data_IF_241247546766
#
_entry.id   IF_241247546766
#
_cell.length_a   1.000
_cell.length_b   1.000
_cell.length_c   1.000
_cell.angle_alpha   90.00
_cell.angle_beta   90.00
_cell.angle_gamma   90.00
#
_symmetry.space_group_name_H-M   'P 1'
#
loop_
_entity.id
_entity.type
_entity.pdbx_description
1 polymer ?
#
# COMPACT_ATOMS: atom_id res chain seq x y z
N UNK A 1 -6.32 -33.00 -17.71
CA UNK A 1 -4.46 -33.60 -17.23
C UNK A 1 -3.47 -32.65 -18.10
N UNK A 2 -3.70 -32.20 -18.98
CA UNK A 2 -2.51 -31.06 -19.39
C UNK A 2 -2.15 -30.22 -18.68
N UNK A 3 -2.94 -29.36 -18.15
CA UNK A 3 -2.95 -28.14 -17.57
C UNK A 3 -2.09 -28.51 -15.89
N UNK A 4 -2.65 -29.84 -15.34
CA UNK A 4 -2.14 -30.00 -14.44
C UNK A 4 -0.49 -30.40 -14.26
N UNK A 5 -0.35 -30.99 -16.12
CA UNK A 5 1.68 -31.14 -15.94
C UNK A 5 2.11 -30.29 -16.35
N UNK A 6 1.70 -28.94 -17.04
CA UNK A 6 2.38 -27.97 -17.21
C UNK A 6 2.07 -27.32 -15.36
N UNK A 7 1.09 -26.82 -15.01
CA UNK A 7 1.38 -26.43 -13.36
C UNK A 7 2.60 -26.80 -12.68
N UNK A 8 3.41 -28.52 -12.91
CA UNK A 8 4.21 -29.25 -11.99
C UNK A 8 5.15 -28.55 -12.75
N UNK A 9 5.42 -28.48 -14.05
CA UNK A 9 6.62 -27.71 -14.39
C UNK A 9 7.32 -25.85 -14.49
N UNK A 10 5.54 -25.51 -14.93
CA UNK A 10 6.11 -23.76 -14.67
C UNK A 10 5.76 -23.25 -13.90
N UNK A 11 4.71 -24.10 -12.80
CA UNK A 11 4.04 -23.33 -11.36
C UNK A 11 2.82 -22.95 -11.76
N UNK A 12 2.26 -22.55 -10.96
CA UNK A 12 1.03 -21.92 -11.20
C UNK A 12 1.12 -20.46 -11.22
N UNK A 13 -0.06 -20.24 -11.94
CA UNK A 13 0.02 -18.37 -12.43
C UNK A 13 0.38 -17.62 -10.90
N UNK A 14 0.06 -18.33 -9.94
CA UNK A 14 0.20 -17.30 -8.73
C UNK A 14 1.82 -17.41 -7.88
N UNK A 15 1.98 -18.92 -8.03
CA UNK A 15 3.38 -19.01 -7.76
C UNK A 15 4.69 -18.21 -8.96
N UNK A 16 4.40 -18.20 -9.98
CA UNK A 16 5.09 -16.95 -10.95
C UNK A 16 4.59 -15.50 -10.56
N UNK A 17 3.49 -15.25 -10.06
CA UNK A 17 3.43 -14.29 -9.78
C UNK A 17 4.40 -13.38 -8.22
N UNK A 18 4.05 -14.29 -7.10
CA UNK A 18 5.26 -13.79 -6.38
C UNK A 18 6.54 -14.29 -6.59
N UNK A 19 7.09 -14.87 -7.56
CA UNK A 19 8.13 -14.90 -8.16
C UNK A 19 8.99 -13.33 -8.35
N UNK A 20 7.68 -13.08 -9.27
CA UNK A 20 7.88 -11.37 -10.04
C UNK A 20 8.08 -10.33 -8.95
N UNK A 21 6.91 -10.13 -7.48
CA UNK A 21 7.10 -9.47 -6.60
C UNK A 21 8.25 -9.51 -5.57
N UNK A 22 9.02 -10.52 -5.43
CA UNK A 22 9.90 -10.68 -4.31
C UNK A 22 10.89 -10.00 -4.75
N UNK A 23 11.48 -9.57 -5.76
CA UNK A 23 12.45 -8.36 -5.85
C UNK A 23 12.27 -7.41 -5.04
N UNK A 24 10.64 -7.01 -5.45
CA UNK A 24 10.18 -5.70 -5.29
C UNK A 24 10.07 -5.57 -3.67
N UNK A 25 9.89 -6.98 -3.23
CA UNK A 25 9.99 -6.66 -1.81
C UNK A 25 11.50 -6.47 -1.07
N UNK A 26 12.29 -7.28 -1.86
CA UNK A 26 14.17 -7.07 -1.10
C UNK A 26 14.23 -6.23 -1.58
N UNK A 27 13.98 -5.02 -2.51
CA UNK A 27 14.22 -3.77 -2.71
C UNK A 27 13.56 -2.55 -1.80
N UNK A 28 12.09 -3.10 -1.51
CA UNK A 28 11.49 -2.19 -0.89
C UNK A 28 12.11 -1.91 1.13
N UNK A 29 12.90 -3.60 1.13
CA UNK A 29 13.03 -4.08 2.47
C UNK A 29 14.76 -3.08 2.47
N UNK A 30 15.67 -3.22 1.31
CA UNK A 30 16.70 -2.89 1.14
C UNK A 30 16.71 -0.90 1.41
N UNK A 31 15.68 -0.35 1.06
CA UNK A 31 15.15 1.15 2.20
C UNK A 31 15.15 1.58 3.06
N UNK A 32 14.77 0.24 4.09
CA UNK A 32 14.37 0.06 5.01
C UNK A 32 15.18 0.92 6.12
N UNK A 33 16.92 1.33 6.17
CA UNK A 33 17.32 1.87 6.97
C UNK A 33 17.47 3.19 6.47
N UNK A 34 17.40 3.77 5.31
CA UNK A 34 17.27 4.88 5.08
C UNK A 34 16.31 5.77 5.32
N UNK A 35 15.19 5.13 5.16
CA UNK A 35 13.84 5.82 5.41
C UNK A 35 13.44 6.03 6.76
N UNK A 36 13.98 4.82 7.92
CA UNK A 36 14.32 4.99 9.06
C UNK A 36 14.69 6.22 9.68
N UNK A 37 15.88 6.33 9.11
CA UNK A 37 16.94 7.70 9.63
C UNK A 37 16.15 9.08 9.44
N UNK A 38 15.30 8.93 8.19
CA UNK A 38 14.67 10.49 8.08
C UNK A 38 13.79 10.96 9.87
N UNK A 39 13.85 12.19 9.45
CA UNK A 39 12.78 13.07 9.87
C UNK A 39 11.40 12.94 10.02
N UNK A 40 10.29 13.22 10.95
CA UNK A 40 9.11 13.42 10.98
C UNK A 40 8.79 14.42 9.50
N UNK A 41 9.50 15.80 9.56
CA UNK A 41 9.79 16.44 8.09
C UNK A 41 9.80 16.11 6.98
N UNK A 42 11.10 15.54 6.80
CA UNK A 42 11.55 14.77 5.47
C UNK A 42 10.40 13.45 4.97
N UNK A 43 10.27 12.68 5.79
CA UNK A 43 8.77 11.77 5.63
C UNK A 43 7.80 12.58 5.18
N UNK A 44 7.27 13.61 6.25
CA UNK A 44 6.20 14.38 5.28
C UNK A 44 6.88 15.30 3.97
N UNK A 45 7.76 15.53 3.61
CA UNK A 45 8.21 16.28 2.05
C UNK A 45 7.96 15.00 1.31
N UNK A 46 8.10 13.56 1.27
CA UNK A 46 8.18 12.51 0.89
C UNK A 46 6.87 12.95 -0.55
N UNK A 47 6.11 12.79 -0.33
CA UNK A 47 4.82 13.34 -0.81
C UNK A 47 4.86 14.09 -1.72
N UNK A 48 5.27 15.16 -1.55
CA UNK A 48 5.46 16.29 -2.70
C UNK A 48 6.93 15.91 -3.49
N UNK A 49 7.52 15.76 -3.64
CA UNK A 49 8.75 14.56 -4.28
C UNK A 49 8.06 13.81 -4.77
N UNK A 50 7.43 12.49 -4.56
CA UNK A 50 6.77 11.83 -5.67
C UNK A 50 5.76 12.46 -6.38
N UNK A 51 4.51 13.49 -6.24
CA UNK A 51 3.84 13.99 -7.16
C UNK A 51 4.74 14.87 -7.87
N UNK A 52 5.95 15.83 -7.44
CA UNK A 52 6.92 16.28 -8.34
C UNK A 52 7.47 15.14 -9.86
N UNK A 53 7.66 13.98 -9.22
CA UNK A 53 8.26 13.19 -10.25
C UNK A 53 6.81 12.53 -11.02
N UNK A 54 5.69 12.44 -10.87
CA UNK A 54 4.72 12.05 -11.50
C UNK A 54 4.37 13.36 -12.82
N UNK A 55 4.62 14.80 -11.99
CA UNK A 55 4.77 15.93 -13.09
C UNK A 55 5.81 15.52 -13.97
N UNK A 56 7.11 14.90 -13.55
CA UNK A 56 8.00 15.28 -14.50
C UNK A 56 7.73 14.03 -15.49
N UNK A 57 6.60 12.94 -15.05
CA UNK A 57 6.34 12.38 -16.15
C UNK A 57 6.71 10.44 -15.67
N UNK A 58 7.01 10.39 -14.36
CA UNK A 58 7.77 8.82 -14.16
C UNK A 58 5.80 8.06 -13.94
N UNK A 59 5.65 7.22 -13.72
CA UNK A 59 4.76 6.19 -13.19
C UNK A 59 4.77 6.04 -11.96
N UNK A 60 3.14 5.18 -11.15
CA UNK A 60 3.04 4.89 -9.93
C UNK A 60 4.05 3.80 -9.56
N UNK A 61 3.83 2.75 -10.65
CA UNK A 61 4.99 2.02 -10.57
C UNK A 61 6.85 1.92 -10.33
N UNK A 62 7.28 3.19 -11.13
CA UNK A 62 8.64 3.85 -10.90
C UNK A 62 8.47 4.50 -9.27
N UNK A 63 7.85 4.65 -9.27
CA UNK A 63 7.27 5.14 -7.51
C UNK A 63 7.15 3.95 -6.16
N UNK A 64 6.54 2.76 -6.37
CA UNK A 64 6.28 1.94 -5.70
C UNK A 64 7.23 1.31 -4.48
N UNK A 65 8.48 1.57 -4.59
CA UNK A 65 9.59 0.69 -4.21
C UNK A 65 9.54 1.47 -2.93
N UNK A 66 9.69 2.91 -3.23
CA UNK A 66 10.00 4.48 -1.76
C UNK A 66 9.08 4.53 -1.68
N UNK A 67 7.76 4.73 -2.28
CA UNK A 67 6.24 4.90 -1.51
C UNK A 67 5.81 4.35 -0.31
N UNK A 68 6.03 2.31 -0.80
CA UNK A 68 5.89 1.40 0.27
C UNK A 68 6.81 1.57 1.31
N UNK A 69 8.26 1.28 1.13
CA UNK A 69 9.13 1.99 2.23
C UNK A 69 8.86 2.94 3.03
N UNK A 70 8.43 4.34 2.47
CA UNK A 70 7.81 5.07 3.33
C UNK A 70 6.26 5.30 4.25
N UNK A 71 5.47 4.18 3.63
CA UNK A 71 4.14 3.78 4.12
C UNK A 71 4.63 2.94 5.26
N UNK A 72 5.53 2.37 5.23
CA UNK A 72 5.35 1.00 6.22
C UNK A 72 6.71 2.10 7.41
N UNK A 73 7.58 2.70 7.45
CA UNK A 73 7.90 3.38 7.87
C UNK A 73 7.30 4.47 8.84
N UNK A 74 5.99 5.52 8.32
CA UNK A 74 4.78 5.94 9.03
C UNK A 74 3.91 4.77 9.71
N UNK A 75 3.59 4.14 9.06
CA UNK A 75 2.88 2.73 9.76
C UNK A 75 3.23 2.32 11.45
N UNK A 76 4.91 2.35 11.10
CA UNK A 76 5.76 1.96 12.44
C UNK A 76 5.15 2.93 13.58
N UNK A 77 5.73 4.41 13.05
CA UNK A 77 5.82 5.63 13.70
C UNK A 77 4.80 5.80 14.52
N UNK A 78 3.21 5.72 13.39
CA UNK A 78 1.91 6.26 13.64
C UNK A 78 0.64 5.33 14.23
N UNK A 79 0.98 4.28 14.37
CA UNK A 79 0.28 2.80 14.45
C UNK A 79 1.15 1.96 15.56
N UNK A 80 2.27 2.37 15.20
CA UNK A 80 3.14 0.54 15.80
C UNK A 80 3.24 -0.33 14.92
N UNK A 81 2.80 -0.39 13.79
CA UNK A 81 2.10 -1.19 12.87
C UNK A 81 3.13 -1.55 11.75
N UNK A 82 4.34 -2.35 11.60
CA UNK A 82 5.12 -2.27 10.63
C UNK A 82 4.58 -3.56 9.90
N UNK A 83 4.89 -3.11 8.69
CA UNK A 83 4.09 -4.21 7.05
C UNK A 83 5.13 -5.26 6.73
N UNK A 84 4.96 -6.43 7.80
CA UNK A 84 5.21 -7.56 6.81
C UNK A 84 5.62 -8.21 5.25
N UNK A 85 6.56 -8.76 4.74
CA UNK A 85 6.65 -9.10 3.51
C UNK A 85 5.67 -9.38 3.00
N UNK A 86 4.22 -10.29 3.10
CA UNK A 86 3.79 -11.13 3.13
C UNK A 86 2.83 -9.89 2.50
N UNK A 87 2.40 -8.64 3.63
CA UNK A 87 1.76 -7.41 3.42
C UNK A 87 1.76 -6.54 2.40
N UNK A 88 3.22 -6.29 2.18
CA UNK A 88 3.79 -5.84 1.10
C UNK A 88 3.48 -6.18 0.03
N UNK A 89 3.96 -7.86 -0.48
CA UNK A 89 3.20 -8.79 -1.81
C UNK A 89 1.35 -8.21 -1.43
N UNK A 90 0.87 -8.29 -0.73
CA UNK A 90 -0.73 -7.91 -1.36
C UNK A 90 -0.90 -6.35 -1.79
N UNK A 91 -0.06 -5.66 -1.07
CA UNK A 91 -0.42 -3.88 -1.38
C UNK A 91 0.32 -3.89 -3.20
N UNK A 92 1.87 -4.66 -3.25
CA UNK A 92 1.89 -4.52 -4.57
C UNK A 92 0.50 -5.11 -5.73
N UNK A 93 -0.07 -6.78 -4.93
CA UNK A 93 -1.16 -7.26 -6.14
C UNK A 93 -2.48 -6.31 -6.32
N UNK A 94 -2.55 -5.67 -4.98
CA UNK A 94 -3.96 -4.57 -5.16
C UNK A 94 -3.99 -3.56 -6.28
N UNK A 95 -2.46 -2.95 -5.89
CA UNK A 95 -1.77 -1.83 -6.69
C UNK A 95 -1.49 -2.23 -8.07
N UNK A 96 -1.42 -3.55 -8.54
CA UNK A 96 -1.27 -4.29 -10.28
C UNK A 96 -2.95 -4.37 -10.04
N UNK A 97 -3.95 -3.99 -9.53
CA UNK A 97 -5.34 -4.52 -9.89
C UNK A 97 -5.84 -6.29 -9.93
N UNK A 98 -5.17 -6.63 -8.80
CA UNK A 98 -5.20 -8.12 -8.72
C UNK A 98 -6.50 -8.05 -7.19
N UNK A 99 -6.93 -9.31 -7.08
CA UNK A 99 -7.08 -9.22 -5.87
C UNK A 99 -6.38 -10.55 -4.95
N UNK A 100 -6.10 -9.73 -3.59
CA UNK A 100 -5.31 -10.21 -2.51
C UNK A 100 -6.04 -11.15 -1.73
N UNK A 101 -5.86 -12.60 -2.20
CA UNK A 101 -6.73 -13.27 -1.08
C UNK A 101 -5.56 -13.24 0.64
N UNK A 102 -6.26 -12.77 1.87
CA UNK A 102 -6.04 -12.71 2.99
C UNK A 102 -6.23 -13.05 3.77
N UNK A 103 -6.14 -14.18 4.55
CA UNK A 103 -6.91 -14.90 5.86
C UNK A 103 -7.72 -13.73 7.05
N UNK A 104 -8.65 -13.70 7.88
CA UNK A 104 -8.64 -13.45 8.38
C UNK A 104 -7.93 -12.87 9.66
N UNK A 105 -7.53 -11.79 10.18
CA UNK A 105 -6.33 -11.91 11.06
C UNK A 105 -5.36 -11.23 10.62
N UNK A 106 -4.62 -11.58 8.86
CA UNK A 106 -3.62 -11.11 8.52
C UNK A 106 -3.47 -9.63 8.39
N UNK A 107 -4.20 -8.74 8.66
CA UNK A 107 -4.31 -7.31 8.65
C UNK A 107 -4.92 -6.41 7.31
N UNK A 108 -5.49 -6.75 6.78
CA UNK A 108 -5.68 -6.57 5.35
C UNK A 108 -6.16 -5.30 5.05
N UNK A 109 -6.73 -4.71 6.42
CA UNK A 109 -6.97 -2.81 6.40
C UNK A 109 -5.24 -2.11 6.28
N UNK A 110 -4.45 -2.86 7.16
CA UNK A 110 -3.18 -2.13 7.25
C UNK A 110 -2.50 -2.32 5.29
N UNK A 111 -2.85 -3.44 4.86
CA UNK A 111 -2.34 -3.72 3.35
C UNK A 111 -2.76 -2.51 2.51
N UNK A 112 -4.20 -2.64 2.68
CA UNK A 112 -4.91 -1.44 1.76
C UNK A 112 -3.72 -0.16 1.73
N UNK A 113 -3.51 0.28 2.71
CA UNK A 113 -2.80 1.46 3.13
C UNK A 113 -1.63 1.80 1.97
N UNK A 114 -1.04 0.68 1.63
CA UNK A 114 0.62 0.90 0.78
C UNK A 114 -0.07 0.91 -0.66
N UNK A 115 -1.46 0.28 -1.09
CA UNK A 115 -2.21 0.73 -2.71
C UNK A 115 -2.63 1.79 -2.72
N UNK A 116 -3.50 2.20 -1.60
CA UNK A 116 -3.93 3.60 -1.14
C UNK A 116 -2.74 4.62 -1.40
N UNK A 117 -2.46 4.62 -0.41
CA UNK A 117 -1.55 5.99 -0.83
C UNK A 117 -0.66 5.98 -2.30
N UNK A 118 0.29 4.94 -2.56
CA UNK A 118 0.60 5.04 -4.01
C UNK A 118 -0.35 5.38 -5.27
N UNK A 119 -1.64 5.28 -4.76
CA UNK A 119 -2.21 5.71 -5.82
C UNK A 119 -3.03 7.18 -5.97
N UNK A 120 -3.01 7.81 -4.61
CA UNK A 120 -3.56 8.65 -4.50
C UNK A 120 -2.41 9.57 -4.71
N UNK A 121 -1.32 9.36 -4.89
CA UNK A 121 -0.16 10.57 -5.43
C UNK A 121 -0.79 11.54 -6.77
N UNK A 122 -1.41 10.61 -7.22
CA UNK A 122 -2.41 11.73 -8.49
C UNK A 122 -3.16 12.47 -8.55
N UNK A 123 -3.09 12.86 -7.13
CA UNK A 123 -4.21 14.06 -6.85
C UNK A 123 -5.58 13.41 -6.95
N UNK A 124 -6.29 12.45 -7.86
CA UNK A 124 -7.80 11.93 -8.11
C UNK A 124 -8.39 11.52 -6.95
N UNK A 125 -7.79 11.11 -6.29
CA UNK A 125 -8.37 10.19 -4.80
C UNK A 125 -8.59 8.54 -4.87
N UNK A 126 -8.28 8.01 -3.92
CA UNK A 126 -8.64 6.57 -3.82
C UNK A 126 -10.19 6.59 -2.93
N UNK A 127 -10.81 5.46 -3.14
CA UNK A 127 -11.84 5.08 -2.50
C UNK A 127 -11.48 3.73 -2.08
N UNK A 128 -11.39 3.42 -0.58
CA UNK A 128 -11.30 2.57 0.05
C UNK A 128 -12.54 1.78 0.70
N UNK A 129 -13.31 0.68 0.19
CA UNK A 129 -14.66 0.60 0.26
C UNK A 129 -14.57 -0.19 1.47
N UNK A 130 -15.65 -0.51 2.36
CA UNK A 130 -15.93 -1.65 3.24
C UNK A 130 -17.56 -1.76 3.50
N UNK A 131 -17.57 -3.32 3.98
CA UNK A 131 -18.57 -3.97 4.25
C UNK A 131 -20.00 -3.02 4.95
N UNK A 132 -19.56 -2.06 5.31
CA UNK A 132 -20.70 -0.87 6.45
C UNK A 132 -19.77 0.22 7.01
N UNK A 133 -20.69 1.33 7.50
CA UNK A 133 -20.32 2.07 8.16
C UNK A 133 -19.38 2.69 9.18
N UNK A 134 -19.48 1.30 10.03
CA UNK A 134 -18.76 1.24 11.06
C UNK A 134 -17.67 0.85 10.74
N UNK A 135 -17.36 -0.06 9.76
CA UNK A 135 -15.89 0.12 9.42
C UNK A 135 -15.41 0.68 8.54
N UNK A 136 -15.75 1.74 7.90
CA UNK A 136 -15.72 2.66 7.11
C UNK A 136 -14.96 4.08 7.90
N UNK A 137 -15.67 4.18 8.81
CA UNK A 137 -15.24 5.14 9.80
C UNK A 137 -14.14 4.82 10.90
N UNK A 138 -14.18 3.39 11.33
CA UNK A 138 -13.58 3.10 12.17
C UNK A 138 -11.90 2.69 11.09
N UNK A 139 -12.02 2.45 9.94
CA UNK A 139 -10.54 2.40 8.97
C UNK A 139 -10.12 3.45 8.84
N UNK A 140 -10.91 4.52 8.57
CA UNK A 140 -10.60 6.17 8.43
C UNK A 140 -9.85 6.63 9.64
N UNK A 141 -10.49 6.58 10.77
CA UNK A 141 -10.15 7.13 11.70
C UNK A 141 -8.57 6.44 12.26
N UNK A 142 -8.52 4.92 12.27
CA UNK A 142 -7.29 4.15 12.44
C UNK A 142 -6.00 4.23 11.62
N UNK A 143 -6.42 3.52 10.22
CA UNK A 143 -5.22 4.18 9.07
C UNK A 143 -5.53 5.40 8.74
N UNK A 144 -6.33 6.39 8.41
CA UNK A 144 -5.94 7.49 8.13
C UNK A 144 -5.18 8.12 8.86
N UNK A 145 -4.32 7.77 10.03
CA UNK A 145 -3.17 8.62 10.81
C UNK A 145 -2.23 8.52 9.65
N UNK A 146 -1.84 7.17 9.10
CA UNK A 146 -0.70 7.46 8.16
C UNK A 146 -0.94 7.86 6.73
N UNK A 147 -2.30 8.55 6.59
CA UNK A 147 -2.20 8.85 5.40
C UNK A 147 -2.21 11.02 5.60
N UNK A 148 -2.90 11.10 6.64
CA UNK A 148 -2.89 12.24 7.45
C UNK A 148 -1.23 12.93 7.60
N UNK A 149 -0.84 11.89 7.95
CA UNK A 149 0.93 11.79 8.96
C UNK A 149 1.86 12.52 7.76
N UNK A 150 1.46 11.62 5.96
CA UNK A 150 1.72 11.99 4.90
C UNK A 150 1.76 13.12 3.98
N UNK A 151 0.49 13.89 4.79
CA UNK A 151 -0.40 15.27 3.81
C UNK A 151 -1.21 14.75 3.06
N UNK A 152 -2.00 13.65 3.24
CA UNK A 152 -3.02 13.27 2.73
C UNK A 152 -4.38 13.62 3.19
N UNK A 153 -5.52 14.42 2.25
CA UNK A 153 -6.81 14.61 3.48
C UNK A 153 -7.25 12.81 3.36
N UNK A 154 -8.14 12.96 4.25
CA UNK A 154 -8.90 11.54 4.50
C UNK A 154 -10.79 12.52 4.75
N UNK A 155 -11.62 11.78 3.70
CA UNK A 155 -12.98 12.01 4.06
C UNK A 155 -13.66 10.30 4.15
N UNK A 156 -14.92 10.42 4.82
CA UNK A 156 -15.55 9.31 5.10
C UNK A 156 -16.59 9.64 4.40
N UNK A 157 -17.49 8.57 4.09
CA UNK A 157 -18.85 8.38 3.81
C UNK A 157 -19.76 7.44 3.93
N UNK A 158 -20.94 7.70 4.64
CA UNK A 158 -21.64 7.12 5.44
C UNK A 158 -22.94 7.03 5.32
N UNK A 159 -23.93 6.49 5.64
CA UNK A 159 -25.31 6.63 5.09
C UNK A 159 -26.02 7.44 5.77
N UNK A 160 -25.79 8.15 7.08
CA UNK A 160 -26.62 9.29 7.94
C UNK A 160 -25.61 10.50 7.87
N UNK A 161 -24.63 10.80 6.95
CA UNK A 161 -23.92 11.88 7.11
C UNK A 161 -25.16 12.73 6.37
N UNK A 162 -25.76 13.71 6.92
CA UNK A 162 -26.60 14.71 6.65
C UNK A 162 -25.56 16.10 6.89
N UNK A 163 -24.88 16.97 5.97
CA UNK A 163 -24.66 18.02 6.22
C UNK A 163 -25.11 18.74 6.58
#
# INVERSE_FOLDING_TARGET
MLDTLLAKVFGTQNQRDLKRVQPLVAEINGREAAIRACSDIELKSKTLGFRQQLDQGATADDLLIDAFAVVREVGWRVLKMRHFDVQLIGGIMLHRGKIAEMKTGEGKTLVATLAAYLNALDGKGVHVVTVNDYLARRDADWMGRIYRFLGMSVGVIQHDIRD
#
